data_IF_488080672314
#
_entry.id   IF_488080672314
#
_cell.length_a   1.000
_cell.length_b   1.000
_cell.length_c   1.000
_cell.angle_alpha   90.00
_cell.angle_beta   90.00
_cell.angle_gamma   90.00
#
_symmetry.space_group_name_H-M   'P 1'
#
loop_
_entity.id
_entity.type
_entity.pdbx_description
1 polymer ?
#
# COMPACT_ATOMS: atom_id res chain seq x y z
N UNK A 1 15.01 -46.16 -32.80
CA UNK A 1 14.80 -45.04 -31.76
C UNK A 1 13.38 -45.51 -32.08
N UNK A 2 12.65 -45.39 -30.56
CA UNK A 2 11.12 -46.34 -30.52
C UNK A 2 10.56 -44.77 -30.20
N UNK A 3 9.35 -45.01 -31.33
CA UNK A 3 8.56 -43.88 -31.30
C UNK A 3 7.81 -44.27 -30.07
N UNK A 4 7.04 -43.72 -28.97
CA UNK A 4 6.43 -44.00 -27.72
C UNK A 4 4.91 -42.86 -27.79
N UNK A 5 4.20 -43.76 -28.84
CA UNK A 5 2.98 -43.00 -28.88
C UNK A 5 2.20 -43.49 -27.44
N UNK A 6 1.61 -42.50 -26.95
CA UNK A 6 0.17 -42.62 -25.93
C UNK A 6 -0.40 -41.40 -25.99
N UNK A 7 -1.90 -42.25 -25.33
CA UNK A 7 -3.07 -41.15 -25.98
C UNK A 7 -3.54 -40.10 -25.38
N UNK A 8 -4.51 -39.54 -25.95
CA UNK A 8 -5.82 -38.25 -25.75
C UNK A 8 -6.29 -38.92 -24.74
N UNK A 9 -6.53 -37.76 -23.67
CA UNK A 9 -7.78 -38.22 -22.81
C UNK A 9 -8.09 -37.77 -21.43
N UNK A 10 -7.37 -36.27 -21.23
CA UNK A 10 -7.61 -35.20 -20.24
C UNK A 10 -8.32 -34.05 -20.93
N UNK A 11 -9.39 -33.42 -21.07
CA UNK A 11 -9.56 -32.57 -21.35
C UNK A 11 -9.82 -31.44 -20.24
N UNK A 12 -9.21 -30.55 -19.63
CA UNK A 12 -9.16 -29.70 -18.16
C UNK A 12 -10.06 -29.10 -18.84
N UNK A 13 -11.08 -28.69 -17.76
CA UNK A 13 -12.01 -27.75 -18.03
C UNK A 13 -11.51 -26.49 -17.82
N UNK A 14 -11.21 -25.66 -19.03
CA UNK A 14 -11.14 -24.50 -18.70
C UNK A 14 -11.94 -23.63 -17.94
N UNK A 15 -11.19 -23.05 -17.02
CA UNK A 15 -11.96 -22.11 -15.61
C UNK A 15 -12.54 -20.75 -17.16
N UNK A 16 -13.84 -21.11 -17.29
CA UNK A 16 -14.39 -19.67 -18.40
C UNK A 16 -14.25 -18.50 -17.22
N UNK A 17 -13.49 -17.59 -17.28
CA UNK A 17 -13.14 -16.53 -16.83
C UNK A 17 -14.88 -15.87 -16.91
N UNK A 18 -15.56 -16.16 -16.50
CA UNK A 18 -16.96 -15.36 -16.74
C UNK A 18 -16.30 -13.52 -16.70
N UNK A 19 -16.70 -13.04 -17.59
CA UNK A 19 -16.08 -11.65 -17.92
C UNK A 19 -16.93 -10.47 -16.92
N UNK A 20 -16.10 -10.44 -16.21
CA UNK A 20 -16.38 -10.12 -15.09
C UNK A 20 -16.84 -8.53 -15.26
N UNK A 21 -18.43 -8.21 -15.58
CA UNK A 21 -18.96 -6.90 -15.93
C UNK A 21 -18.47 -5.82 -14.89
N UNK A 22 -17.90 -5.15 -14.87
CA UNK A 22 -17.47 -4.11 -14.23
C UNK A 22 -18.80 -3.22 -14.03
N UNK A 23 -19.80 -3.57 -12.55
CA UNK A 23 -20.54 -2.83 -11.97
C UNK A 23 -19.41 -1.88 -11.43
N UNK A 24 -19.82 -0.73 -11.76
CA UNK A 24 -18.99 0.91 -10.77
C UNK A 24 -19.54 0.32 -9.31
N UNK A 25 -18.60 -0.40 -8.48
CA UNK A 25 -18.96 -0.80 -7.06
C UNK A 25 -18.96 1.04 -6.72
N UNK A 26 -20.20 1.32 -5.91
CA UNK A 26 -19.98 2.05 -5.11
C UNK A 26 -18.94 1.57 -4.12
N UNK A 27 -18.22 2.83 -3.91
CA UNK A 27 -17.27 2.91 -2.79
C UNK A 27 -17.65 2.68 -1.19
N UNK A 28 -17.38 1.34 -1.10
CA UNK A 28 -18.15 1.06 0.11
C UNK A 28 -16.50 1.46 0.79
N UNK A 29 -17.04 2.42 1.95
CA UNK A 29 -16.40 2.44 3.31
C UNK A 29 -15.32 1.70 3.94
N UNK A 30 -14.57 0.78 3.26
CA UNK A 30 -13.92 -0.36 3.72
C UNK A 30 -13.25 0.32 5.39
N UNK A 31 -13.53 -0.21 6.45
CA UNK A 31 -13.33 0.15 7.55
C UNK A 31 -12.07 -0.80 7.76
N UNK A 32 -10.72 -0.60 7.48
CA UNK A 32 -9.44 -1.02 7.59
C UNK A 32 -9.48 -1.26 9.25
N UNK A 33 -9.29 -1.99 9.78
CA UNK A 33 -8.29 -2.09 10.82
C UNK A 33 -7.25 -3.43 11.15
N UNK A 34 -5.89 -2.60 11.15
CA UNK A 34 -5.17 -3.62 11.31
C UNK A 34 -4.99 -3.65 13.09
N UNK A 35 -5.10 -5.25 13.60
CA UNK A 35 -4.88 -5.29 14.86
C UNK A 35 -2.91 -5.16 15.06
N UNK A 36 -2.45 -3.91 15.46
CA UNK A 36 -1.56 -4.44 16.14
C UNK A 36 -1.40 -4.54 17.44
N UNK A 37 -0.63 -4.89 18.46
CA UNK A 37 -0.53 -5.07 19.68
C UNK A 37 -0.27 -3.50 20.63
N UNK A 38 -1.70 -2.84 20.60
CA UNK A 38 -1.43 -1.85 21.03
C UNK A 38 -1.29 -1.45 22.56
N UNK A 39 -0.08 -0.53 22.74
CA UNK A 39 0.37 -0.01 24.25
C UNK A 39 -0.94 1.02 24.40
N UNK A 40 -1.62 0.57 25.79
CA UNK A 40 -1.97 1.43 26.42
C UNK A 40 -2.14 2.82 25.94
N UNK A 41 -3.42 3.42 25.92
CA UNK A 41 -3.39 4.91 24.95
C UNK A 41 -2.42 5.75 25.55
N UNK A 42 -2.44 6.01 26.80
CA UNK A 42 -1.47 7.14 27.45
C UNK A 42 0.19 6.56 27.07
N UNK A 43 0.31 5.71 26.83
CA UNK A 43 1.51 5.06 26.57
C UNK A 43 1.96 5.60 24.87
N UNK A 44 1.09 5.25 24.04
CA UNK A 44 0.97 5.75 22.75
C UNK A 44 1.51 7.02 22.55
N UNK A 45 0.45 7.82 23.13
CA UNK A 45 0.72 9.49 23.31
C UNK A 45 1.99 9.92 23.48
N UNK A 46 2.48 9.46 24.90
CA UNK A 46 3.76 9.65 25.26
C UNK A 46 4.79 9.01 23.75
N UNK A 47 4.88 8.24 23.83
CA UNK A 47 5.34 8.07 22.95
C UNK A 47 5.56 8.94 21.36
N UNK A 48 4.30 9.23 20.96
CA UNK A 48 4.23 9.97 19.91
C UNK A 48 4.64 11.79 20.19
N UNK A 49 4.72 11.62 20.81
CA UNK A 49 5.38 13.44 21.72
C UNK A 49 6.87 13.45 21.72
N UNK A 50 7.47 12.08 22.19
CA UNK A 50 8.91 12.14 22.35
C UNK A 50 9.48 12.24 20.76
N UNK A 51 8.68 11.20 19.63
CA UNK A 51 9.29 11.45 18.35
C UNK A 51 8.69 12.35 18.20
N UNK A 52 8.40 13.07 18.24
CA UNK A 52 7.67 14.83 17.84
C UNK A 52 8.87 15.82 18.17
N UNK A 53 9.06 15.68 19.57
CA UNK A 53 10.16 16.70 20.17
C UNK A 53 11.86 16.06 19.23
N UNK A 54 12.33 14.79 18.99
CA UNK A 54 13.38 14.47 18.59
C UNK A 54 13.11 14.81 17.07
N UNK A 55 12.36 14.61 16.49
CA UNK A 55 11.97 15.28 14.99
C UNK A 55 12.29 16.81 14.84
N UNK A 56 11.51 17.67 16.38
CA UNK A 56 11.90 18.82 16.43
C UNK A 56 13.28 19.27 16.50
N UNK A 57 13.76 18.88 17.38
CA UNK A 57 15.19 19.06 17.81
C UNK A 57 16.15 18.69 16.50
N UNK A 58 16.87 17.55 16.32
CA UNK A 58 17.25 17.05 14.68
C UNK A 58 17.29 17.36 13.57
N UNK A 59 15.67 17.38 13.35
CA UNK A 59 15.22 17.48 11.76
C UNK A 59 14.28 18.70 11.16
N UNK A 60 14.98 20.16 11.70
CA UNK A 60 14.49 21.50 11.82
C UNK A 60 13.69 21.87 10.20
N UNK A 61 14.63 21.26 9.32
CA UNK A 61 14.28 21.31 7.63
C UNK A 61 12.80 20.46 7.34
N UNK A 62 12.79 19.39 8.59
CA UNK A 62 11.60 18.31 7.47
C UNK A 62 10.01 19.52 7.86
N UNK A 63 9.34 19.15 6.22
CA UNK A 63 8.00 19.81 6.56
C UNK A 63 6.97 19.88 7.81
N UNK A 64 6.54 20.65 8.10
CA UNK A 64 5.10 20.52 9.03
C UNK A 64 4.09 20.27 8.31
N UNK A 65 2.69 19.72 9.46
CA UNK A 65 1.47 20.01 8.75
C UNK A 65 1.25 18.07 8.50
N UNK A 66 -0.18 17.56 7.84
CA UNK A 66 0.05 16.33 6.83
C UNK A 66 0.86 15.87 6.04
N UNK A 67 1.60 14.82 6.94
CA UNK A 67 2.81 13.72 6.23
C UNK A 67 3.98 14.55 6.71
N UNK A 68 3.76 15.59 7.46
CA UNK A 68 5.09 16.60 7.80
C UNK A 68 5.50 15.48 9.13
N UNK A 69 6.36 16.18 9.62
CA UNK A 69 6.92 16.06 11.15
C UNK A 69 6.53 15.85 12.27
N UNK A 70 5.20 16.96 12.74
CA UNK A 70 4.45 16.65 13.42
C UNK A 70 3.26 15.76 13.16
N UNK A 71 2.80 15.47 12.21
CA UNK A 71 1.45 14.53 11.62
C UNK A 71 1.79 13.67 12.76
N UNK A 72 0.28 13.66 14.10
CA UNK A 72 0.75 12.29 15.06
C UNK A 72 -0.24 11.25 14.28
N UNK A 73 -0.76 11.04 13.55
CA UNK A 73 -1.48 9.87 12.91
C UNK A 73 -0.03 9.19 12.02
N UNK A 74 0.73 9.85 11.13
CA UNK A 74 2.00 9.24 10.53
C UNK A 74 2.82 8.82 11.57
N UNK A 75 3.33 9.82 12.49
CA UNK A 75 4.04 9.47 13.58
C UNK A 75 3.68 7.61 13.83
N UNK A 76 2.33 7.80 14.85
CA UNK A 76 2.02 6.73 15.28
C UNK A 76 1.88 5.28 14.25
N UNK A 77 1.62 5.72 13.00
CA UNK A 77 1.66 4.55 12.27
C UNK A 77 3.25 4.28 12.17
N UNK A 78 4.26 4.72 12.08
CA UNK A 78 5.70 4.48 12.19
C UNK A 78 6.06 3.66 13.57
N UNK A 79 5.50 4.20 15.08
CA UNK A 79 5.67 3.83 15.35
C UNK A 79 5.37 3.04 16.05
N UNK A 80 3.98 1.82 15.23
CA UNK A 80 3.44 0.75 15.07
C UNK A 80 4.71 0.12 14.04
N UNK A 81 4.80 0.76 12.66
CA UNK A 81 5.72 -0.61 11.89
C UNK A 81 6.95 -0.64 12.53
N UNK A 82 7.51 0.40 13.37
CA UNK A 82 8.61 -0.35 14.26
C UNK A 82 8.79 -0.62 15.66
N UNK A 83 7.66 -1.42 16.04
CA UNK A 83 7.21 -1.87 17.24
C UNK A 83 7.28 -0.98 18.77
N UNK A 84 7.37 0.35 18.21
CA UNK A 84 7.11 1.19 19.28
C UNK A 84 8.43 1.89 19.54
N UNK A 85 9.46 1.33 18.81
CA UNK A 85 11.08 2.11 18.86
C UNK A 85 10.90 3.16 18.55
N UNK A 86 11.31 4.10 19.63
CA UNK A 86 11.53 5.85 19.15
C UNK A 86 12.54 5.88 17.93
N UNK A 87 13.29 5.65 18.17
CA UNK A 87 14.79 6.07 17.05
C UNK A 87 14.75 5.64 16.18
N UNK A 88 14.11 3.83 15.71
CA UNK A 88 14.17 3.53 14.58
C UNK A 88 12.89 4.15 13.59
N UNK A 89 11.87 4.57 14.90
CA UNK A 89 10.36 5.46 13.96
C UNK A 89 10.90 6.98 13.34
N UNK A 90 12.02 7.52 14.00
CA UNK A 90 12.28 9.04 13.74
C UNK A 90 13.50 8.83 12.73
N UNK A 91 14.60 7.53 12.51
CA UNK A 91 15.08 7.35 11.54
C UNK A 91 14.33 6.85 10.33
N UNK A 92 13.05 6.15 10.27
CA UNK A 92 12.35 5.65 9.36
C UNK A 92 11.71 6.98 8.63
N UNK A 93 10.69 7.55 9.68
CA UNK A 93 9.51 8.83 8.93
C UNK A 93 10.51 9.64 8.41
N UNK A 94 11.98 9.74 8.62
CA UNK A 94 12.49 10.89 8.76
C UNK A 94 13.03 10.78 6.81
N UNK A 95 13.18 9.62 6.64
CA UNK A 95 13.46 8.66 5.16
C UNK A 95 12.54 8.73 3.92
N UNK A 96 10.78 8.69 5.22
CA UNK A 96 9.98 8.50 4.04
C UNK A 96 9.25 10.06 4.04
N UNK A 97 9.54 10.87 4.44
CA UNK A 97 9.08 12.34 4.26
C UNK A 97 10.38 12.85 3.09
N UNK A 98 11.32 12.64 3.25
CA UNK A 98 12.63 12.94 2.11
C UNK A 98 12.01 12.17 1.12
N UNK A 99 11.91 11.02 1.10
CA UNK A 99 11.36 10.22 -0.30
C UNK A 99 9.89 10.73 -1.30
N UNK A 100 9.08 11.24 0.02
CA UNK A 100 8.01 12.04 -0.78
C UNK A 100 8.18 13.16 -1.05
N UNK A 101 8.98 14.39 -0.75
CA UNK A 101 9.68 15.22 -0.95
C UNK A 101 10.47 14.96 -2.61
N UNK A 102 11.26 14.59 -2.73
CA UNK A 102 11.99 13.68 -3.71
C UNK A 102 11.25 13.11 -5.12
N UNK A 103 10.50 12.41 -4.35
CA UNK A 103 9.72 12.11 -5.53
C UNK A 103 8.44 12.81 -6.50
N UNK A 104 8.14 13.91 -5.71
CA UNK A 104 7.57 14.79 -6.12
C UNK A 104 5.99 14.41 -5.95
N UNK A 105 5.89 13.90 -4.51
CA UNK A 105 4.11 13.37 -4.25
C UNK A 105 2.92 14.53 -4.18
N UNK A 106 3.44 15.57 -4.06
CA UNK A 106 3.09 16.76 -4.54
C UNK A 106 2.51 16.99 -5.74
N UNK A 107 2.88 16.63 -6.76
CA UNK A 107 1.94 16.40 -8.06
C UNK A 107 1.54 15.18 -8.46
N UNK A 108 1.19 14.03 -7.62
CA UNK A 108 0.37 13.35 -7.88
C UNK A 108 -1.03 13.47 -8.00
N UNK A 109 -1.64 13.47 -8.79
CA UNK A 109 -3.07 13.64 -8.83
C UNK A 109 -3.82 12.19 -9.74
N UNK A 110 -5.39 12.30 -9.09
CA UNK A 110 -6.33 11.42 -9.91
C UNK A 110 -6.08 11.09 -11.13
N UNK A 111 -6.12 12.36 -12.25
CA UNK A 111 -5.81 11.88 -13.23
C UNK A 111 -4.81 11.47 -14.03
N UNK A 112 -3.67 11.56 -13.23
CA UNK A 112 -2.22 11.02 -13.68
C UNK A 112 -2.57 9.50 -13.56
N UNK A 113 -3.21 9.03 -11.93
CA UNK A 113 -3.01 7.83 -11.78
C UNK A 113 -3.99 6.82 -12.29
N UNK A 114 -5.27 7.52 -12.92
CA UNK A 114 -6.45 6.81 -13.46
C UNK A 114 -6.37 6.19 -14.22
N UNK A 115 -5.54 6.28 -15.15
CA UNK A 115 -5.18 5.75 -17.01
C UNK A 115 -4.78 4.22 -16.41
N UNK A 116 -3.52 4.45 -15.22
CA UNK A 116 -2.74 3.39 -15.01
C UNK A 116 -3.44 2.08 -14.49
N UNK A 117 -4.31 2.56 -13.46
CA UNK A 117 -5.19 2.06 -12.80
C UNK A 117 -6.16 1.26 -13.26
N UNK A 118 -6.71 1.71 -14.25
CA UNK A 118 -7.80 1.53 -15.19
C UNK A 118 -6.68 0.02 -16.05
N UNK A 119 -5.60 0.03 -16.30
CA UNK A 119 -4.82 -1.24 -17.44
C UNK A 119 -5.19 -2.54 -15.98
N UNK A 120 -5.83 -2.67 -14.72
CA UNK A 120 -5.59 -3.51 -14.34
C UNK A 120 -4.37 -4.03 -13.67
N UNK A 121 -3.44 -3.70 -13.92
CA UNK A 121 -2.22 -4.19 -13.15
C UNK A 121 -1.76 -4.69 -12.02
N UNK A 122 -2.97 -3.56 -11.18
CA UNK A 122 -3.04 -3.92 -9.40
C UNK A 122 -4.24 -3.13 -9.38
N UNK A 123 -4.72 -4.38 -8.35
CA UNK A 123 -6.15 -3.85 -7.87
C UNK A 123 -6.34 -4.23 -6.26
N UNK A 124 -7.54 -3.45 -5.65
CA UNK A 124 -7.60 -3.91 -3.99
C UNK A 124 -8.66 -4.85 -4.40
N UNK A 125 -8.71 -6.15 -3.68
CA UNK A 125 -9.61 -6.79 -3.80
C UNK A 125 -10.69 -6.84 -2.49
N UNK A 126 -12.19 -7.21 -2.77
CA UNK A 126 -13.00 -6.89 -2.23
C UNK A 126 -13.11 -7.70 -0.81
N UNK A 127 -12.14 -8.80 -0.82
CA UNK A 127 -12.67 -9.26 0.89
C UNK A 127 -10.76 -8.85 1.19
N UNK A 128 -10.94 -9.55 2.17
CA UNK A 128 -9.93 -9.21 3.44
C UNK A 128 -9.03 -10.80 3.43
N UNK A 129 -7.47 -11.10 3.84
CA UNK A 129 -7.34 -12.16 4.30
C UNK A 129 -7.70 -12.89 5.73
N UNK A 130 -7.31 -13.51 5.99
CA UNK A 130 -7.71 -14.60 7.39
C UNK A 130 -7.28 -13.51 8.32
N UNK A 131 -6.65 -12.86 8.74
CA UNK A 131 -6.02 -12.01 9.46
C UNK A 131 -6.84 -10.37 9.08
N UNK A 132 -7.92 -10.11 8.68
CA UNK A 132 -8.53 -9.28 8.28
C UNK A 132 -7.62 -7.78 7.51
N UNK A 133 -6.87 -8.27 6.97
CA UNK A 133 -5.37 -7.14 5.95
C UNK A 133 -6.38 -7.00 4.37
N UNK A 134 -5.92 -5.89 4.03
CA UNK A 134 -6.95 -5.89 2.57
C UNK A 134 -5.62 -6.80 2.08
N UNK A 135 -6.16 -6.98 0.11
CA UNK A 135 -5.35 -8.29 -0.24
C UNK A 135 -5.46 -6.92 -1.56
N UNK A 136 -4.00 -7.03 -1.93
CA UNK A 136 -3.67 -6.22 -2.96
C UNK A 136 -3.17 -7.09 -4.66
N UNK A 137 -4.33 -7.25 -5.09
CA UNK A 137 -3.38 -7.94 -6.19
C UNK A 137 -2.83 -7.70 -7.33
N UNK A 138 -1.67 -8.24 -8.22
CA UNK A 138 -0.89 -7.78 -8.83
C UNK A 138 -0.56 -8.57 -9.82
N UNK A 139 -1.41 -8.08 -11.40
CA UNK A 139 -1.63 -9.11 -12.36
C UNK A 139 -0.55 -9.06 -13.37
N UNK A 140 0.37 -10.01 -13.10
CA UNK A 140 1.79 -9.77 -13.72
C UNK A 140 1.66 -10.04 -15.24
N UNK A 141 0.54 -10.86 -15.30
CA UNK A 141 0.25 -10.59 -17.27
C UNK A 141 0.04 -9.73 -17.70
N UNK A 142 -0.02 -8.23 -17.45
CA UNK A 142 -0.45 -6.88 -17.68
C UNK A 142 0.20 -6.14 -17.74
N UNK A 143 1.52 -6.71 -17.02
CA UNK A 143 3.06 -5.62 -17.31
C UNK A 143 3.28 -5.51 -18.74
N UNK A 144 2.85 -4.68 -19.42
CA UNK A 144 3.43 -4.58 -20.41
C UNK A 144 4.75 -3.16 -20.96
N UNK A 145 5.79 -3.26 -20.90
CA UNK A 145 6.86 -1.99 -20.76
C UNK A 145 6.49 -1.39 -22.33
N UNK A 146 6.19 0.16 -22.30
CA UNK A 146 6.58 0.73 -23.55
C UNK A 146 5.15 0.50 -23.80
N UNK A 147 4.21 0.68 -23.46
CA UNK A 147 2.69 0.68 -23.83
C UNK A 147 2.12 1.29 -22.54
N UNK A 148 2.25 2.97 -23.05
CA UNK A 148 1.32 3.72 -22.48
C UNK A 148 -0.17 3.36 -22.61
N UNK A 149 -1.28 3.80 -22.13
CA UNK A 149 -2.49 2.95 -22.46
C UNK A 149 -2.82 4.50 -23.64
N UNK A 150 -3.28 4.08 -24.92
CA UNK A 150 -3.65 5.29 -25.59
C UNK A 150 -4.06 6.62 -25.43
N UNK A 151 -3.73 7.83 -25.54
CA UNK A 151 -4.79 8.83 -25.20
C UNK A 151 -5.38 9.48 -25.68
#
# INVERSE_FOLDING_TARGET
MALRMCPHGYRQPQPLISAVSFTKSASRSFRFSVRSSIPESGQSRKLVLEVKEKLAKDYRSLPLGKYGRDDEEMILWFLKDRRFSVDEAVGKLTKAIKWRQNFGMSELTEEKVKRVAETGKSYVHDSFDVNGRPVLLVVASNHFPGVSPAT
#
